data_IF_440820438355
#
_entry.id   IF_440820438355
#
_cell.length_a   1.000
_cell.length_b   1.000
_cell.length_c   1.000
_cell.angle_alpha   90.00
_cell.angle_beta   90.00
_cell.angle_gamma   90.00
#
_symmetry.space_group_name_H-M   'P 1'
#
loop_
_entity.id
_entity.type
_entity.pdbx_description
1 polymer ?
#
# COMPACT_ATOMS: atom_id res chain seq x y z
N UNK A 1 -4.51 3.02 -8.80
CA UNK A 1 -3.91 4.03 -7.90
C UNK A 1 -5.54 4.06 -6.82
N UNK A 2 -4.84 4.31 -5.71
CA UNK A 2 -6.41 4.85 -4.97
C UNK A 2 -5.91 5.87 -4.05
N UNK A 3 -6.82 6.49 -4.34
CA UNK A 3 -7.05 8.16 -3.53
C UNK A 3 -7.18 7.95 -1.87
N UNK A 4 -7.22 8.44 -0.99
CA UNK A 4 -7.13 8.19 0.33
C UNK A 4 -7.53 9.68 0.52
N UNK A 5 -8.66 9.87 1.64
CA UNK A 5 -8.58 11.27 2.32
C UNK A 5 -7.82 12.03 3.63
N UNK A 6 -6.84 10.90 3.69
CA UNK A 6 -5.43 11.14 4.69
C UNK A 6 -4.44 11.81 4.28
N UNK A 7 -3.38 11.88 4.71
CA UNK A 7 -2.15 11.62 4.47
C UNK A 7 -1.58 10.23 4.18
N UNK A 8 -1.29 9.78 3.25
CA UNK A 8 -0.49 8.60 3.22
C UNK A 8 0.88 8.16 2.95
N UNK A 9 1.39 9.50 3.46
CA UNK A 9 2.70 9.36 4.16
C UNK A 9 2.60 8.40 5.53
N UNK A 10 1.92 8.32 6.50
CA UNK A 10 1.91 7.25 7.31
C UNK A 10 1.79 6.15 7.17
N UNK A 11 0.67 5.51 5.85
CA UNK A 11 0.48 4.74 5.27
C UNK A 11 1.72 4.13 4.26
N UNK A 12 2.35 4.91 3.63
CA UNK A 12 3.22 4.44 2.84
C UNK A 12 4.64 3.62 3.63
N UNK A 13 4.83 4.66 4.83
CA UNK A 13 5.52 4.21 5.92
C UNK A 13 5.52 2.91 6.89
N UNK A 14 4.48 2.66 7.02
CA UNK A 14 3.74 1.54 7.42
C UNK A 14 4.24 0.17 6.26
N UNK A 15 3.39 0.47 5.60
CA UNK A 15 3.51 -0.48 4.45
C UNK A 15 5.01 -1.17 4.17
N UNK A 16 5.89 0.30 4.03
CA UNK A 16 7.60 -0.02 3.43
C UNK A 16 7.99 -1.33 5.05
N UNK A 17 7.48 -0.54 6.32
CA UNK A 17 7.78 -1.27 7.56
C UNK A 17 7.08 -2.57 7.45
N UNK A 18 6.25 -2.85 7.40
CA UNK A 18 5.83 -4.28 6.53
C UNK A 18 5.59 -5.46 5.54
N UNK A 19 7.18 -4.17 4.79
CA UNK A 19 7.85 -5.09 3.24
C UNK A 19 6.70 -5.03 2.18
N UNK A 20 5.75 -3.97 2.23
CA UNK A 20 5.25 -3.52 1.10
C UNK A 20 5.43 -2.18 0.41
N UNK A 21 6.37 -2.34 -0.96
CA UNK A 21 6.91 -0.89 -1.40
C UNK A 21 5.30 -0.26 -2.46
N UNK A 22 4.74 0.70 -2.27
CA UNK A 22 3.79 2.00 -2.21
C UNK A 22 4.70 2.73 -2.65
N UNK A 23 4.02 3.76 -3.43
CA UNK A 23 4.67 5.47 -3.57
C UNK A 23 2.98 6.01 -3.40
N UNK A 24 3.12 6.93 -2.33
CA UNK A 24 2.38 7.74 -2.26
C UNK A 24 2.67 9.47 -2.98
N UNK A 25 2.06 9.30 -4.63
CA UNK A 25 1.93 10.74 -5.05
C UNK A 25 0.87 11.70 -4.33
N UNK A 26 1.61 12.94 -4.43
CA UNK A 26 0.47 14.18 -3.91
C UNK A 26 -0.18 14.31 -2.40
N UNK A 27 0.70 13.10 -1.85
CA UNK A 27 0.31 13.25 -0.28
C UNK A 27 -0.88 12.18 0.04
N UNK A 28 -1.55 12.14 -1.25
CA UNK A 28 -2.92 10.91 -1.04
C UNK A 28 -3.57 10.22 -2.10
N UNK A 29 -2.67 10.28 -2.75
CA UNK A 29 -2.36 9.36 -3.99
C UNK A 29 -1.81 7.69 -3.81
N UNK A 30 -2.26 6.82 -3.36
CA UNK A 30 -1.32 5.60 -3.22
C UNK A 30 -1.29 5.00 -4.83
N UNK A 31 -0.27 4.67 -5.29
CA UNK A 31 0.35 4.32 -6.84
C UNK A 31 0.65 2.41 -6.26
N UNK A 32 0.21 1.63 -6.56
CA UNK A 32 0.66 0.49 -6.73
C UNK A 32 1.40 0.03 -7.84
N UNK A 33 2.34 -0.38 -7.72
CA UNK A 33 3.46 -0.67 -9.16
C UNK A 33 3.86 -2.15 -9.09
N UNK A 34 3.21 -3.40 -8.73
CA UNK A 34 3.46 -4.68 -9.11
C UNK A 34 4.10 -4.99 -10.09
N UNK A 35 5.37 -5.91 -9.74
CA UNK A 35 6.02 -6.80 -11.11
C UNK A 35 5.11 -7.41 -11.76
N UNK A 36 4.99 -7.99 -12.83
CA UNK A 36 4.55 -8.40 -14.01
C UNK A 36 4.46 -10.27 -14.00
N UNK A 37 5.75 -10.78 -12.89
CA UNK A 37 5.85 -11.73 -12.35
C UNK A 37 4.91 -12.10 -10.99
N UNK A 38 4.71 -11.01 -10.69
CA UNK A 38 3.69 -11.41 -9.23
C UNK A 38 3.07 -12.41 -9.02
N UNK A 39 2.67 -13.60 -8.36
CA UNK A 39 1.58 -14.46 -8.17
C UNK A 39 0.41 -13.69 -7.00
N UNK A 40 -1.17 -14.62 -7.17
CA UNK A 40 -2.27 -14.42 -6.79
C UNK A 40 -1.62 -13.98 -5.00
N UNK A 41 -1.05 -15.30 -4.28
CA UNK A 41 -0.53 -15.16 -3.28
C UNK A 41 0.02 -14.02 -2.92
N UNK A 42 1.11 -13.85 -3.36
CA UNK A 42 1.77 -12.45 -3.29
C UNK A 42 0.62 -11.22 -3.30
N UNK A 43 0.24 -10.95 -4.31
CA UNK A 43 -1.22 -9.71 -4.06
C UNK A 43 -2.04 -10.20 -3.16
N UNK A 44 -2.74 -11.04 -2.43
CA UNK A 44 -3.18 -11.63 -1.45
C UNK A 44 -2.63 -10.97 -0.10
N UNK A 45 -0.99 -11.50 -0.07
CA UNK A 45 -0.37 -10.72 1.05
C UNK A 45 -0.11 -8.96 1.30
N UNK A 46 0.00 -8.52 0.20
CA UNK A 46 0.11 -6.98 0.08
C UNK A 46 -1.31 -6.80 0.51
N UNK A 47 -2.55 -7.36 -0.08
CA UNK A 47 -3.93 -6.45 0.20
C UNK A 47 -3.71 -6.94 1.71
N UNK A 48 -3.55 -7.90 2.09
CA UNK A 48 -3.87 -7.83 4.11
C UNK A 48 -2.71 -6.81 4.78
N UNK A 49 -1.69 -6.52 4.25
CA UNK A 49 -0.78 -5.55 4.60
C UNK A 49 -1.55 -4.60 4.85
N UNK A 50 -1.96 -4.12 3.70
CA UNK A 50 -2.80 -2.98 3.35
C UNK A 50 -4.04 -2.94 4.04
N UNK A 51 -4.63 -3.79 4.45
CA UNK A 51 -6.23 -3.93 4.87
C UNK A 51 -5.91 -3.62 6.43
N UNK A 52 -4.64 -4.68 6.61
CA UNK A 52 -4.79 -4.10 8.08
C UNK A 52 -3.71 -3.08 8.47
N UNK A 53 -3.27 -2.07 7.57
CA UNK A 53 -2.68 -0.60 8.19
C UNK A 53 -3.83 0.56 7.51
N UNK A 54 -5.12 -0.10 6.84
CA UNK A 54 -6.46 0.84 6.50
C UNK A 54 -7.10 0.56 8.08
N UNK A 55 -7.52 -0.35 8.55
CA UNK A 55 -7.96 -0.97 10.23
C UNK A 55 -7.41 -0.28 11.10
N UNK A 56 -6.41 0.28 11.12
CA UNK A 56 -5.12 1.14 12.49
C UNK A 56 -5.86 2.59 11.97
N UNK A 57 -6.53 2.76 10.93
CA UNK A 57 -6.38 4.40 11.07
C UNK A 57 -7.80 4.68 11.36
#
# INVERSE_FOLDING_TARGET
GMELTIEGGDIVKTALERGLLINCTVGTVLRFLPPLTVTKEEIDEAIEILDGILKEI
#
